data_IF_260125180027
#
_entry.id   IF_260125180027
#
_cell.length_a   1.000
_cell.length_b   1.000
_cell.length_c   1.000
_cell.angle_alpha   90.00
_cell.angle_beta   90.00
_cell.angle_gamma   90.00
#
_symmetry.space_group_name_H-M   'P 1'
#
loop_
_entity.id
_entity.type
_entity.pdbx_description
1 polymer ?
#
# COMPACT_ATOMS: atom_id res chain seq x y z
N UNK A 1 -12.31 21.57 24.37
CA UNK A 1 -12.63 20.98 23.41
C UNK A 1 -11.44 20.87 21.85
N UNK A 2 -10.21 21.55 21.82
CA UNK A 2 -9.02 21.50 20.72
C UNK A 2 -8.52 20.64 20.85
N UNK A 3 -8.45 19.89 21.76
CA UNK A 3 -7.08 18.71 22.22
C UNK A 3 -7.27 17.39 21.21
N UNK A 4 -8.57 17.15 20.48
CA UNK A 4 -8.40 15.98 19.64
C UNK A 4 -8.53 16.59 18.47
N UNK A 5 -8.47 17.73 17.63
CA UNK A 5 -8.72 17.92 16.48
C UNK A 5 -7.47 17.71 15.61
N UNK A 6 -6.56 16.98 16.33
CA UNK A 6 -5.25 16.38 16.01
C UNK A 6 -5.43 14.61 15.75
N UNK A 7 -6.47 14.13 16.48
CA UNK A 7 -6.92 13.10 16.82
C UNK A 7 -7.42 11.84 14.91
N UNK A 8 -6.40 11.57 14.57
CA UNK A 8 -7.58 10.62 13.17
C UNK A 8 -7.86 9.76 14.15
N UNK A 9 -9.26 9.80 12.92
CA UNK A 9 -10.15 8.73 13.73
C UNK A 9 -9.02 7.05 13.16
N UNK A 10 -9.00 6.36 14.36
CA UNK A 10 -8.42 4.87 14.11
C UNK A 10 -9.21 4.39 12.73
N UNK A 11 -10.30 4.26 12.73
CA UNK A 11 -11.23 3.60 11.25
C UNK A 11 -10.76 4.00 10.10
N UNK A 12 -10.04 5.16 9.79
CA UNK A 12 -9.68 5.21 8.33
C UNK A 12 -8.39 4.60 8.21
N UNK A 13 -7.45 4.02 8.76
CA UNK A 13 -6.84 3.24 8.36
C UNK A 13 -7.11 1.62 8.38
N UNK A 14 -8.33 1.57 8.66
CA UNK A 14 -9.28 0.16 7.88
C UNK A 14 -10.04 0.07 7.34
N UNK A 15 -10.13 1.74 6.03
CA UNK A 15 -10.96 1.83 4.86
C UNK A 15 -10.31 1.31 4.18
N UNK A 16 -10.91 0.53 3.08
CA UNK A 16 -10.29 0.15 1.96
C UNK A 16 -10.58 0.84 0.81
N UNK A 17 -9.44 0.96 0.22
CA UNK A 17 -8.73 1.84 -0.64
C UNK A 17 -9.73 1.14 -2.44
N UNK A 18 -9.40 1.49 -3.68
CA UNK A 18 -9.81 0.83 -4.84
C UNK A 18 -8.72 0.19 -4.97
N UNK A 19 -8.66 -1.46 -5.52
CA UNK A 19 -7.69 -2.20 -5.43
C UNK A 19 -7.16 -1.87 -7.18
N UNK A 20 -7.78 -1.15 -8.06
CA UNK A 20 -7.48 -0.60 -9.06
C UNK A 20 -6.62 0.32 -9.13
N UNK A 21 -6.68 1.28 -8.31
CA UNK A 21 -5.89 2.83 -7.88
C UNK A 21 -4.43 2.56 -7.15
N UNK A 22 -4.44 1.41 -6.21
CA UNK A 22 -3.55 0.54 -5.86
C UNK A 22 -2.40 -0.06 -6.52
N UNK A 23 -3.22 -0.74 -7.61
CA UNK A 23 -2.52 -1.69 -8.47
C UNK A 23 -1.45 -0.70 -9.65
N UNK A 24 -2.29 0.40 -10.18
CA UNK A 24 -1.65 1.25 -10.57
C UNK A 24 -0.68 2.03 -10.14
N UNK A 25 -0.72 2.53 -8.69
CA UNK A 25 -0.14 2.78 -7.76
C UNK A 25 1.50 2.12 -8.00
N UNK A 26 1.15 0.93 -7.37
CA UNK A 26 2.17 0.11 -7.38
C UNK A 26 2.84 -0.31 -8.92
N UNK A 27 2.04 -0.52 -10.00
CA UNK A 27 3.13 -0.27 -11.51
C UNK A 27 3.70 0.81 -11.54
N UNK A 28 3.69 1.86 -11.28
CA UNK A 28 3.87 3.01 -11.35
C UNK A 28 5.25 3.16 -10.43
N UNK A 29 5.07 2.88 -9.18
CA UNK A 29 6.56 2.63 -8.42
C UNK A 29 7.50 1.76 -8.43
N UNK A 30 7.31 0.62 -8.77
CA UNK A 30 7.70 0.02 -9.76
C UNK A 30 8.66 -0.02 -10.94
N UNK A 31 7.88 0.58 -11.67
CA UNK A 31 8.59 1.29 -13.45
C UNK A 31 9.70 2.61 -13.00
N UNK A 32 9.24 3.30 -11.73
CA UNK A 32 10.13 4.35 -11.10
C UNK A 32 11.74 3.64 -10.62
N UNK A 33 11.54 2.29 -9.99
CA UNK A 33 12.39 1.44 -8.87
C UNK A 33 13.67 1.09 -9.90
N UNK A 34 12.53 0.78 -11.28
CA UNK A 34 13.58 0.27 -12.35
C UNK A 34 14.74 1.26 -13.01
N UNK A 35 13.62 2.82 -13.19
CA UNK A 35 14.40 3.75 -14.17
C UNK A 35 15.70 3.62 -13.00
N UNK A 36 15.07 3.96 -11.77
CA UNK A 36 16.64 4.32 -10.42
C UNK A 36 17.69 3.20 -10.39
N UNK A 37 16.92 1.81 -10.56
CA UNK A 37 18.31 1.01 -11.00
C UNK A 37 19.08 1.03 -12.44
N UNK A 38 18.62 1.37 -13.41
CA UNK A 38 19.46 1.95 -14.69
C UNK A 38 20.52 3.13 -14.30
N UNK A 39 19.85 3.50 -14.07
CA UNK A 39 20.71 5.20 -12.70
C UNK A 39 21.72 4.73 -12.25
N UNK A 40 21.42 3.55 -11.54
CA UNK A 40 22.27 3.48 -10.63
C UNK A 40 23.65 2.44 -11.31
N UNK A 41 22.92 1.41 -11.79
CA UNK A 41 24.16 0.94 -12.86
C UNK A 41 25.11 2.00 -13.77
N UNK A 42 24.29 2.47 -14.51
CA UNK A 42 25.33 3.77 -14.93
C UNK A 42 25.96 4.44 -13.76
N UNK A 43 25.85 4.91 -12.99
CA UNK A 43 26.42 5.45 -11.81
C UNK A 43 27.76 4.52 -11.88
N UNK A 44 27.49 3.59 -11.33
CA UNK A 44 29.27 2.41 -10.71
C UNK A 44 29.89 2.29 -11.62
N UNK A 45 29.15 2.11 -13.25
CA UNK A 45 30.13 2.21 -14.28
C UNK A 45 31.12 3.20 -14.82
N UNK A 46 30.27 4.39 -14.35
CA UNK A 46 31.32 5.91 -14.40
C UNK A 46 32.09 5.93 -13.10
N UNK A 47 31.53 5.19 -11.97
CA UNK A 47 32.30 5.79 -10.78
C UNK A 47 33.45 4.57 -10.64
N UNK A 48 33.46 3.16 -11.56
CA UNK A 48 34.39 2.73 -11.21
C UNK A 48 35.70 3.25 -12.38
N UNK A 49 35.66 4.44 -13.33
CA UNK A 49 36.86 5.04 -14.32
C UNK A 49 37.11 5.88 -13.39
N UNK A 50 36.43 6.59 -12.31
CA UNK A 50 37.12 7.57 -11.64
C UNK A 50 38.15 7.72 -10.88
N UNK A 51 38.82 8.31 -10.38
CA UNK A 51 39.85 8.48 -9.17
C UNK A 51 38.59 8.85 -7.56
N UNK A 52 39.08 7.96 -6.67
CA UNK A 52 38.72 8.72 -5.15
C UNK A 52 38.37 10.14 -4.63
N UNK A 53 39.00 11.04 -5.24
CA UNK A 53 39.41 12.65 -4.82
C UNK A 53 38.74 13.21 -5.90
N UNK A 54 38.24 12.66 -6.81
CA UNK A 54 37.45 13.35 -7.65
C UNK A 54 35.46 13.17 -7.61
N UNK A 55 35.62 11.71 -6.95
CA UNK A 55 34.87 11.23 -6.33
C UNK A 55 33.49 11.91 -5.70
N UNK A 56 34.48 12.40 -5.11
CA UNK A 56 33.93 13.31 -3.17
C UNK A 56 33.68 14.56 -3.93
N UNK A 57 33.95 15.32 -5.18
CA UNK A 57 33.85 16.50 -5.37
C UNK A 57 32.83 16.82 -6.40
N UNK A 58 32.52 15.19 -7.41
CA UNK A 58 31.99 15.48 -7.78
C UNK A 58 30.20 15.07 -7.93
N UNK A 59 30.03 14.54 -7.20
CA UNK A 59 28.32 14.04 -6.55
C UNK A 59 27.67 14.90 -5.43
N UNK A 60 28.80 15.82 -4.49
CA UNK A 60 27.85 16.42 -3.94
C UNK A 60 26.75 17.70 -4.33
N UNK A 61 26.05 17.63 -3.73
CA UNK A 61 24.21 18.70 -3.91
C UNK A 61 24.01 17.17 -4.90
N UNK A 62 24.15 16.30 -5.43
CA UNK A 62 23.44 15.36 -5.97
C UNK A 62 22.52 14.32 -5.02
N UNK A 63 21.39 13.73 -5.22
CA UNK A 63 20.88 12.57 -4.88
C UNK A 63 21.32 11.31 -4.87
N UNK A 64 22.11 10.50 -4.44
CA UNK A 64 22.55 9.69 -3.75
C UNK A 64 21.75 8.49 -4.48
N UNK A 65 21.67 7.96 -5.46
CA UNK A 65 20.78 7.30 -6.27
C UNK A 65 20.66 5.70 -5.22
N UNK A 66 22.02 5.45 -4.66
CA UNK A 66 21.49 4.19 -3.79
C UNK A 66 20.29 5.17 -2.96
N UNK A 67 20.38 5.57 -2.14
CA UNK A 67 19.49 6.33 -0.86
C UNK A 67 18.02 6.55 -1.53
N UNK A 68 18.18 6.75 -2.72
CA UNK A 68 16.82 7.19 -3.36
C UNK A 68 16.13 5.69 -3.72
N UNK A 69 16.79 5.18 -4.29
CA UNK A 69 16.08 3.57 -4.14
C UNK A 69 15.93 3.03 -3.37
N UNK A 70 16.32 3.10 -1.64
CA UNK A 70 15.85 2.86 -0.37
C UNK A 70 14.72 3.54 0.13
N UNK A 71 14.49 5.03 -0.22
CA UNK A 71 13.56 5.55 0.24
C UNK A 71 11.82 5.08 -0.50
N UNK A 72 12.56 4.77 -2.05
CA UNK A 72 11.05 4.31 -2.75
C UNK A 72 10.89 2.80 -2.68
N UNK A 73 11.58 2.39 -1.85
CA UNK A 73 11.69 0.79 -2.13
C UNK A 73 11.04 0.96 -0.49
N UNK A 74 11.69 1.67 0.49
CA UNK A 74 10.69 1.51 2.18
C UNK A 74 9.07 1.98 1.77
N UNK A 75 8.72 2.90 1.05
CA UNK A 75 7.37 2.91 0.69
C UNK A 75 6.84 2.15 0.19
N UNK A 76 7.01 1.55 -1.17
CA UNK A 76 6.47 0.53 -1.61
C UNK A 76 5.72 -0.47 -0.53
N UNK A 77 7.11 -1.14 0.30
CA UNK A 77 6.75 -2.01 1.01
C UNK A 77 6.15 -1.59 2.26
N UNK A 78 6.12 -0.56 2.78
CA UNK A 78 5.00 -0.04 3.75
C UNK A 78 3.45 -0.22 3.20
N UNK A 79 3.12 0.56 2.41
CA UNK A 79 2.12 -0.03 1.58
C UNK A 79 1.05 -0.83 1.19
N UNK A 80 2.06 -1.60 0.90
CA UNK A 80 1.53 -2.95 0.44
C UNK A 80 2.04 -3.69 1.49
N UNK A 81 2.26 -3.94 2.62
CA UNK A 81 2.28 -4.44 4.18
C UNK A 81 0.74 -3.96 4.57
N UNK A 82 0.45 -2.56 4.88
CA UNK A 82 -0.66 -1.99 5.19
C UNK A 82 -1.69 -2.75 4.51
N UNK A 83 -1.80 -2.47 2.95
CA UNK A 83 -2.78 -3.34 2.22
C UNK A 83 -3.24 -4.31 2.50
N UNK A 84 -2.23 -5.60 2.44
CA UNK A 84 -2.24 -6.98 2.80
C UNK A 84 -3.07 -7.16 3.94
N UNK A 85 -2.12 -6.63 5.13
CA UNK A 85 -2.67 -6.71 6.66
C UNK A 85 -4.35 -6.13 6.67
N UNK A 86 -4.87 -4.76 5.77
CA UNK A 86 -5.94 -4.65 5.62
C UNK A 86 -6.74 -5.73 5.53
N UNK A 87 -6.81 -6.29 3.92
CA UNK A 87 -7.85 -7.31 3.80
C UNK A 87 -7.86 -8.41 4.58
N UNK A 88 -6.49 -8.79 4.70
CA UNK A 88 -6.56 -10.00 5.64
C UNK A 88 -7.45 -10.09 7.26
N UNK A 89 -7.34 -8.62 7.88
CA UNK A 89 -8.10 -8.03 9.38
C UNK A 89 -9.62 -8.10 8.44
N UNK A 90 -9.97 -7.44 7.23
CA UNK A 90 -11.56 -8.01 6.89
C UNK A 90 -12.13 -8.87 6.52
N UNK A 91 -11.12 -9.67 6.03
CA UNK A 91 -11.54 -11.05 5.62
C UNK A 91 -11.94 -11.94 6.95
N UNK A 92 -11.21 -11.92 7.94
CA UNK A 92 -11.49 -12.45 9.14
C UNK A 92 -12.52 -11.86 9.89
N UNK A 93 -12.84 -10.61 9.81
CA UNK A 93 -13.77 -9.71 10.19
C UNK A 93 -15.08 -9.85 9.53
N UNK A 94 -15.35 -10.50 8.24
CA UNK A 94 -16.59 -10.48 7.72
C UNK A 94 -17.17 -11.97 7.94
N UNK A 95 -16.30 -13.34 7.97
CA UNK A 95 -16.27 -14.54 8.21
C UNK A 95 -17.07 -14.60 9.68
N UNK A 96 -16.33 -13.33 10.36
CA UNK A 96 -17.38 -13.62 11.68
C UNK A 96 -18.58 -13.17 11.62
N UNK A 97 -18.49 -12.54 11.04
CA UNK A 97 -20.31 -11.99 10.75
C UNK A 97 -21.36 -13.28 10.43
N UNK A 98 -20.74 -14.08 9.27
CA UNK A 98 -21.65 -15.57 8.86
C UNK A 98 -21.76 -16.19 9.76
N UNK A 99 -20.89 -16.48 10.80
CA UNK A 99 -20.47 -17.58 12.05
C UNK A 99 -21.83 -17.17 13.07
N UNK A 100 -22.00 -15.38 13.35
CA UNK A 100 -22.97 -15.13 14.33
C UNK A 100 -23.85 -14.55 13.55
N UNK A 101 -25.04 -15.69 13.57
CA UNK A 101 -26.30 -15.86 12.43
C UNK A 101 -27.14 -14.58 12.93
N UNK A 102 -27.28 -13.47 11.20
CA UNK A 102 -28.29 -12.57 10.75
C UNK A 102 -28.85 -13.03 9.71
N UNK A 103 -29.02 -13.91 9.35
CA UNK A 103 -29.65 -14.30 7.98
C UNK A 103 -30.78 -15.50 7.97
N UNK A 104 -30.95 -15.68 9.67
CA UNK A 104 -32.22 -16.61 9.39
C UNK A 104 -33.87 -15.90 9.82
N UNK A 105 -33.43 -14.76 9.60
CA UNK A 105 -35.16 -13.48 10.21
C UNK A 105 -35.74 -13.38 8.72
N UNK A 106 -34.82 -12.97 7.92
CA UNK A 106 -35.63 -12.40 6.05
C UNK A 106 -35.85 -13.75 5.81
N UNK A 107 -36.21 -14.82 5.62
CA UNK A 107 -36.47 -15.87 4.13
C UNK A 107 -37.77 -16.70 5.43
N UNK A 108 -37.87 -16.29 6.77
CA UNK A 108 -39.27 -16.77 7.34
C UNK A 108 -40.37 -15.58 7.14
N UNK A 109 -39.98 -14.76 6.26
CA UNK A 109 -41.39 -13.52 5.78
C UNK A 109 -42.04 -13.91 4.91
N UNK A 110 -41.74 -14.71 3.88
CA UNK A 110 -42.14 -14.58 2.47
C UNK A 110 -42.97 -15.67 2.13
N UNK A 111 -43.31 -16.82 2.49
CA UNK A 111 -43.78 -17.75 2.25
C UNK A 111 -45.14 -18.04 3.01
N UNK A 112 -45.95 -17.13 4.09
CA UNK A 112 -47.02 -17.20 3.87
C UNK A 112 -48.60 -16.95 3.70
N UNK A 113 -47.96 -16.01 2.98
CA UNK A 113 -49.29 -15.06 1.59
C UNK A 113 -49.74 -15.81 0.73
N UNK A 114 -49.64 -17.21 -0.08
CA UNK A 114 -49.45 -17.46 -0.88
C UNK A 114 -50.75 -18.97 -1.26
N UNK A 115 -51.19 -19.40 -0.13
CA UNK A 115 -52.62 -20.23 -0.56
C UNK A 115 -53.32 -19.66 0.51
N UNK A 116 -54.51 -19.23 0.00
CA UNK A 116 -55.80 -19.24 0.11
C UNK A 116 -56.27 -19.37 -1.29
N UNK A 117 -57.40 -20.13 -1.73
CA UNK A 117 -58.46 -20.49 -2.57
C UNK A 117 -58.97 -21.67 -2.02
#
# INVERSE_FOLDING_TARGET
MLMNLHKHVWTEALQMNDFHEDGKKNVDSMQRLVELAEGYEKRVKEESTLTKEQLKTRYVGKVDPKKHIEDVGQQLIEDNIVAVSRQMINKESSVARVANGQDKENEAQMDVDDEKL
#
